data_IF_965430575291
#
_entry.id   IF_965430575291
#
_cell.length_a   1.000
_cell.length_b   1.000
_cell.length_c   1.000
_cell.angle_alpha   90.00
_cell.angle_beta   90.00
_cell.angle_gamma   90.00
#
_symmetry.space_group_name_H-M   'P 1'
#
loop_
_entity.id
_entity.type
_entity.pdbx_description
1 polymer ?
#
# COMPACT_ATOMS: atom_id res chain seq x y z
N UNK A 1 -5.71 -19.68 -11.77
CA UNK A 1 -5.39 -18.07 -11.49
C UNK A 1 -5.62 -17.91 -9.71
N UNK A 2 -4.49 -18.79 -9.19
CA UNK A 2 -4.51 -18.46 -7.98
C UNK A 2 -2.93 -17.87 -8.31
N UNK A 3 -2.48 -16.82 -7.56
CA UNK A 3 -0.82 -16.33 -7.10
C UNK A 3 -0.78 -14.84 -7.67
N UNK A 4 -1.82 -14.12 -7.31
CA UNK A 4 -1.63 -12.57 -7.39
C UNK A 4 -1.17 -12.38 -5.60
N UNK A 5 -0.09 -12.40 -4.91
CA UNK A 5 0.02 -12.32 -3.81
C UNK A 5 -0.46 -10.66 -3.45
N UNK A 6 -1.36 -10.51 -2.89
CA UNK A 6 -2.03 -9.50 -1.90
C UNK A 6 -1.58 -9.02 -0.59
N UNK A 7 -1.04 -7.82 -0.27
CA UNK A 7 -0.85 -7.45 1.17
C UNK A 7 -1.75 -6.12 1.13
N UNK A 8 -1.79 -6.63 2.70
CA UNK A 8 -3.40 -5.49 2.88
C UNK A 8 -2.26 -4.72 4.29
N UNK A 9 -1.82 -3.23 3.86
CA UNK A 9 -1.00 -2.55 4.74
C UNK A 9 -2.09 -1.53 5.62
N UNK A 10 -2.15 -1.26 6.88
CA UNK A 10 -3.05 -0.39 7.65
C UNK A 10 -1.95 0.68 8.49
N UNK A 11 -2.37 1.95 8.63
CA UNK A 11 -1.25 3.23 8.79
C UNK A 11 -0.52 3.60 7.57
N UNK A 12 -1.23 3.33 6.46
CA UNK A 12 -0.10 3.28 4.57
C UNK A 12 -0.14 4.70 4.61
N UNK A 13 -0.87 5.83 5.07
CA UNK A 13 -0.71 7.10 4.99
C UNK A 13 0.39 7.80 5.22
N UNK A 14 1.34 7.60 5.89
CA UNK A 14 2.71 7.71 5.92
C UNK A 14 3.75 6.95 6.42
N UNK A 15 5.15 7.84 6.74
CA UNK A 15 6.19 6.87 7.43
C UNK A 15 6.33 5.55 7.15
N UNK A 16 6.70 4.27 7.65
CA UNK A 16 6.72 2.91 7.76
C UNK A 16 5.61 2.32 6.92
N UNK A 17 4.36 2.73 6.79
CA UNK A 17 3.62 2.18 5.99
C UNK A 17 3.69 2.49 5.15
N UNK A 18 3.76 3.87 4.51
CA UNK A 18 3.52 4.29 3.15
C UNK A 18 5.03 4.19 2.21
N UNK A 19 5.97 3.79 2.90
CA UNK A 19 7.62 3.02 2.50
C UNK A 19 7.35 1.14 2.52
N UNK A 20 6.91 0.81 3.56
CA UNK A 20 6.33 -0.54 3.03
C UNK A 20 5.29 -0.69 1.51
N UNK A 21 4.38 -0.03 1.38
CA UNK A 21 3.91 -0.09 0.46
C UNK A 21 4.21 0.31 -0.60
N UNK A 22 5.43 1.45 -1.26
CA UNK A 22 6.20 1.37 -2.29
C UNK A 22 6.89 -0.06 -2.58
N UNK A 23 7.88 -0.37 -1.84
CA UNK A 23 8.87 -1.61 -1.64
C UNK A 23 8.31 -3.01 -2.45
N UNK A 24 6.73 -3.14 -1.57
CA UNK A 24 6.12 -3.86 -1.81
C UNK A 24 5.04 -4.20 -3.21
N UNK A 25 5.04 -3.28 -4.29
CA UNK A 25 4.50 -2.81 -5.46
C UNK A 25 6.03 -3.13 -5.92
N UNK A 26 7.25 -2.58 -5.83
CA UNK A 26 8.43 -2.64 -6.28
C UNK A 26 8.63 -4.06 -6.60
N UNK A 27 8.77 -4.74 -5.73
CA UNK A 27 8.47 -6.31 -5.38
C UNK A 27 7.45 -7.07 -6.05
N UNK A 28 6.73 -6.69 -6.72
CA UNK A 28 5.68 -7.22 -7.55
C UNK A 28 4.35 -7.55 -6.94
N UNK A 29 4.58 -7.09 -5.46
CA UNK A 29 3.07 -7.62 -4.72
C UNK A 29 1.97 -6.47 -5.69
N UNK A 30 0.69 -7.02 -5.10
CA UNK A 30 -0.59 -6.08 -5.11
C UNK A 30 -1.06 -5.47 -4.17
N UNK A 31 -1.08 -4.35 -3.74
CA UNK A 31 -1.31 -3.83 -2.19
C UNK A 31 -2.12 -3.08 -2.28
N UNK A 32 -2.99 -3.63 -1.13
CA UNK A 32 -4.36 -2.65 -0.23
C UNK A 32 -4.36 -1.88 0.73
N UNK A 33 -4.47 -0.10 0.38
CA UNK A 33 -3.64 0.38 1.39
C UNK A 33 -5.32 0.84 2.59
N UNK A 34 -5.16 0.77 3.56
CA UNK A 34 -6.09 1.60 4.56
C UNK A 34 -5.14 2.93 5.67
N UNK A 35 -6.15 3.72 6.05
CA UNK A 35 -5.83 4.77 6.34
C UNK A 35 -6.86 5.05 6.97
N UNK A 36 -6.77 6.61 7.81
CA UNK A 36 -7.88 7.17 8.20
C UNK A 36 -8.27 8.39 6.83
N UNK A 37 -6.98 9.16 6.82
CA UNK A 37 -7.24 10.37 5.63
C UNK A 37 -7.07 9.39 4.17
N UNK A 38 -8.15 9.39 3.40
CA UNK A 38 -8.30 9.35 2.02
C UNK A 38 -7.50 10.23 1.42
N UNK A 39 -7.50 11.33 1.18
CA UNK A 39 -6.42 12.19 0.39
C UNK A 39 -5.20 12.17 0.28
N UNK A 40 -4.74 11.27 1.72
CA UNK A 40 -2.67 10.88 1.72
C UNK A 40 -2.86 9.75 0.80
N UNK A 41 -4.22 8.91 1.04
CA UNK A 41 -4.07 7.17 0.50
C UNK A 41 -3.90 7.89 -1.08
N UNK A 42 -4.78 8.82 -1.55
CA UNK A 42 -4.88 8.82 -3.12
C UNK A 42 -3.60 9.58 -3.55
N UNK A 43 -2.77 10.51 -2.61
CA UNK A 43 -1.33 10.93 -3.26
C UNK A 43 -0.59 9.82 -2.86
N UNK A 44 -0.72 8.73 -2.43
CA UNK A 44 0.22 7.59 -1.83
C UNK A 44 -0.28 6.72 -3.20
N UNK A 45 -0.96 6.52 -3.96
CA UNK A 45 -1.41 5.92 -4.98
C UNK A 45 -1.61 6.45 -6.10
N UNK A 46 -0.67 7.47 -6.22
CA UNK A 46 -0.71 8.59 -7.36
C UNK A 46 0.36 7.63 -8.38
#
# INVERSE_FOLDING_TARGET
MADDRVLLITGASSGIGAETARHAVEDGWRVALAARSEDKLAELAA
#
